data_IF_238487792890
#
_entry.id   IF_238487792890
#
_cell.length_a   1.000
_cell.length_b   1.000
_cell.length_c   1.000
_cell.angle_alpha   90.00
_cell.angle_beta   90.00
_cell.angle_gamma   90.00
#
_symmetry.space_group_name_H-M   'P 1'
#
loop_
_entity.id
_entity.type
_entity.pdbx_description
1 polymer ?
#
# COMPACT_ATOMS: atom_id res chain seq x y z
N UNK A 1 5.19 -16.52 -20.68
CA UNK A 1 4.52 -16.40 -19.59
C UNK A 1 4.27 -16.98 -17.99
N UNK A 2 4.31 -15.63 -17.20
CA UNK A 2 4.52 -15.46 -15.88
C UNK A 2 4.26 -16.83 -15.19
N UNK A 3 5.03 -17.12 -14.41
CA UNK A 3 4.38 -18.87 -13.62
C UNK A 3 3.81 -18.79 -12.73
N UNK A 4 2.96 -19.27 -12.35
CA UNK A 4 2.06 -18.88 -10.74
C UNK A 4 2.64 -18.75 -9.41
N UNK A 5 4.62 -19.14 -9.45
CA UNK A 5 5.45 -18.38 -8.08
C UNK A 5 5.32 -16.96 -8.58
N UNK A 6 6.07 -17.20 -9.66
CA UNK A 6 6.24 -15.65 -9.59
C UNK A 6 4.94 -14.44 -9.99
N UNK A 7 3.98 -14.84 -10.46
CA UNK A 7 2.52 -14.07 -9.77
C UNK A 7 2.29 -13.87 -8.54
N UNK A 8 2.17 -15.08 -7.53
CA UNK A 8 2.56 -15.34 -6.05
C UNK A 8 3.09 -14.43 -5.29
N UNK A 9 4.98 -14.56 -6.31
CA UNK A 9 5.40 -13.09 -5.52
C UNK A 9 5.32 -11.81 -6.03
N UNK A 10 4.72 -11.30 -6.39
CA UNK A 10 4.52 -10.36 -7.28
C UNK A 10 3.20 -9.27 -6.22
N UNK A 11 1.85 -10.84 -6.32
CA UNK A 11 0.62 -10.57 -5.61
C UNK A 11 0.92 -10.23 -3.87
N UNK A 12 2.37 -10.63 -3.43
CA UNK A 12 2.49 -10.64 -2.17
C UNK A 12 3.03 -9.12 -1.96
N UNK A 13 4.06 -8.91 -2.87
CA UNK A 13 5.36 -7.58 -2.64
C UNK A 13 3.85 -6.56 -2.58
N UNK A 14 2.86 -6.59 -3.61
CA UNK A 14 2.10 -6.00 -4.22
C UNK A 14 0.92 -5.87 -2.70
N UNK A 15 0.36 -6.76 -2.29
CA UNK A 15 -0.58 -6.33 -1.24
C UNK A 15 0.64 -5.76 0.17
N UNK A 16 1.71 -6.46 0.46
CA UNK A 16 1.91 -5.59 1.69
C UNK A 16 2.73 -3.69 0.94
N UNK A 17 3.15 -3.65 -0.30
CA UNK A 17 3.40 -2.40 -0.88
C UNK A 17 1.73 -1.76 -0.34
N UNK A 18 0.43 -1.97 -0.89
CA UNK A 18 -0.29 -1.32 -0.69
C UNK A 18 -0.44 -1.00 0.85
N UNK A 19 -0.67 -1.97 1.53
CA UNK A 19 -1.11 -2.18 2.74
C UNK A 19 -0.16 -0.92 3.52
N UNK A 20 1.09 -0.56 3.27
CA UNK A 20 2.39 0.35 3.58
C UNK A 20 1.76 1.77 3.21
N UNK A 21 1.15 1.97 2.06
CA UNK A 21 0.81 2.99 1.26
C UNK A 21 -0.29 3.59 2.12
N UNK A 22 -1.28 2.65 2.41
CA UNK A 22 -2.47 2.73 3.34
C UNK A 22 -2.46 3.48 4.67
N UNK A 23 -1.56 2.81 5.43
CA UNK A 23 -0.89 3.20 6.68
C UNK A 23 -0.06 4.57 6.17
N UNK A 24 0.73 4.80 5.22
CA UNK A 24 1.51 6.13 4.76
C UNK A 24 0.06 7.00 4.46
N UNK A 25 -1.10 6.84 3.88
CA UNK A 25 -1.94 8.14 3.64
C UNK A 25 -2.63 8.38 5.26
N UNK A 26 -2.95 7.21 6.14
CA UNK A 26 -3.11 7.36 7.23
C UNK A 26 -2.43 8.23 7.96
N UNK A 27 -1.23 7.99 8.17
CA UNK A 27 -0.53 8.80 8.63
C UNK A 27 -0.34 10.42 8.45
N UNK A 28 -0.84 10.62 6.75
CA UNK A 28 -0.10 11.50 6.05
C UNK A 28 -1.78 12.74 6.36
N UNK A 29 -2.81 11.94 6.35
CA UNK A 29 -4.15 12.62 6.56
C UNK A 29 -4.78 12.86 8.09
N UNK A 30 -3.74 12.01 9.06
CA UNK A 30 -3.78 12.17 10.35
C UNK A 30 -3.07 13.39 11.02
N UNK A 31 -2.34 14.13 9.91
CA UNK A 31 -1.95 15.16 10.14
C UNK A 31 -2.26 16.62 10.24
N UNK A 32 -2.91 17.36 10.88
CA UNK A 32 -3.89 18.57 11.42
C UNK A 32 -3.70 19.26 10.12
N UNK A 33 -2.57 19.49 9.39
CA UNK A 33 -2.17 20.76 8.16
C UNK A 33 -2.92 19.85 6.50
N UNK A 34 -3.71 18.74 7.17
CA UNK A 34 -4.85 18.11 5.80
C UNK A 34 -6.02 17.48 7.15
N UNK A 35 -6.46 18.17 7.98
CA UNK A 35 -7.84 18.06 8.37
C UNK A 35 -8.45 19.09 7.49
N UNK A 36 -9.18 18.73 6.45
CA UNK A 36 -9.92 19.57 5.67
C UNK A 36 -11.08 20.20 6.56
N UNK A 37 -10.37 21.74 6.75
CA UNK A 37 -11.48 22.43 7.69
C UNK A 37 -12.92 22.66 6.86
#
# INVERSE_FOLDING_TARGET
MIDDETLGAIANFLGIFIFALVIAYHLVTADPKYEAS
#
